data_IF_756013426976
#
_entry.id   IF_756013426976
#
_cell.length_a   1.000
_cell.length_b   1.000
_cell.length_c   1.000
_cell.angle_alpha   90.00
_cell.angle_beta   90.00
_cell.angle_gamma   90.00
#
_symmetry.space_group_name_H-M   'P 1'
#
loop_
_entity.id
_entity.type
_entity.pdbx_description
1 polymer ?
#
# COMPACT_ATOMS: atom_id res chain seq x y z
N UNK A 1 -3.40 10.34 -31.69
CA UNK A 1 -2.78 11.29 -30.54
C UNK A 1 -2.85 12.66 -31.00
N UNK A 2 -2.28 13.15 -32.56
CA UNK A 2 -1.80 14.31 -33.25
C UNK A 2 -2.96 15.34 -33.32
N UNK A 3 -4.02 14.28 -33.53
CA UNK A 3 -5.31 15.33 -33.89
C UNK A 3 -5.74 16.47 -32.63
N UNK A 4 -5.62 16.40 -31.76
CA UNK A 4 -6.21 17.10 -30.08
C UNK A 4 -5.03 18.05 -30.22
N UNK A 5 -3.78 17.69 -30.31
CA UNK A 5 -2.78 18.80 -30.45
C UNK A 5 -2.79 19.78 -31.53
N UNK A 6 -3.30 19.32 -32.43
CA UNK A 6 -3.38 20.20 -33.90
C UNK A 6 -4.43 20.94 -33.30
N UNK A 7 -5.34 20.74 -33.09
CA UNK A 7 -6.96 21.25 -32.52
C UNK A 7 -6.35 22.55 -31.43
N UNK A 8 -5.80 22.12 -29.92
CA UNK A 8 -5.33 23.01 -29.54
C UNK A 8 -4.39 24.15 -30.24
N UNK A 9 -3.45 23.99 -31.02
CA UNK A 9 -2.80 24.75 -31.69
C UNK A 9 -3.74 26.00 -32.30
N UNK A 10 -4.50 25.20 -33.19
CA UNK A 10 -5.63 26.15 -34.39
C UNK A 10 -6.59 26.96 -33.45
N UNK A 11 -6.68 26.70 -32.22
CA UNK A 11 -7.69 27.15 -31.31
C UNK A 11 -6.75 28.40 -30.60
N UNK A 12 -5.71 28.24 -30.59
CA UNK A 12 -4.85 29.23 -30.08
C UNK A 12 -4.23 30.42 -31.06
N UNK A 13 -4.49 30.08 -32.12
CA UNK A 13 -4.16 31.22 -33.17
C UNK A 13 -5.37 31.54 -34.19
N UNK A 14 -6.37 31.35 -33.56
CA UNK A 14 -7.66 31.84 -34.43
C UNK A 14 -7.83 33.02 -33.52
N UNK A 15 -7.75 34.26 -34.45
CA UNK A 15 -8.08 35.82 -34.11
C UNK A 15 -9.81 36.14 -33.66
N UNK A 16 -10.90 35.41 -34.26
CA UNK A 16 -12.09 35.75 -34.41
C UNK A 16 -13.03 35.19 -33.21
N UNK A 17 -11.80 34.56 -32.35
CA UNK A 17 -12.25 33.68 -30.91
C UNK A 17 -12.32 34.49 -29.65
N UNK A 18 -13.31 35.40 -28.89
CA UNK A 18 -13.47 35.57 -27.93
C UNK A 18 -12.34 34.49 -26.84
N UNK A 19 -11.63 35.67 -25.88
CA UNK A 19 -10.47 34.66 -24.81
C UNK A 19 -11.03 33.40 -23.97
N UNK A 20 -12.18 34.27 -23.62
CA UNK A 20 -12.85 33.18 -22.82
C UNK A 20 -13.46 31.45 -23.40
N UNK A 21 -13.86 31.91 -24.46
CA UNK A 21 -14.60 30.89 -25.65
C UNK A 21 -12.95 29.92 -25.91
N UNK A 22 -11.90 30.27 -26.26
CA UNK A 22 -11.11 29.68 -27.10
C UNK A 22 -10.57 29.04 -25.50
N UNK A 23 -10.31 29.60 -24.34
CA UNK A 23 -9.67 28.97 -23.57
C UNK A 23 -10.21 27.31 -23.15
N UNK A 24 -11.71 28.00 -22.92
CA UNK A 24 -12.88 26.93 -22.99
C UNK A 24 -12.57 25.50 -24.06
N UNK A 25 -12.41 26.22 -24.87
CA UNK A 25 -12.35 25.02 -26.23
C UNK A 25 -11.28 24.47 -25.96
N UNK A 26 -9.85 25.30 -25.57
CA UNK A 26 -8.70 24.44 -25.26
C UNK A 26 -8.51 23.19 -24.23
N UNK A 27 -8.83 23.82 -22.84
CA UNK A 27 -9.48 23.32 -22.30
C UNK A 27 -10.25 21.72 -22.47
N UNK A 28 -10.89 21.83 -23.25
CA UNK A 28 -12.06 20.31 -23.90
C UNK A 28 -10.95 19.70 -24.84
N UNK A 29 -10.14 20.17 -25.74
CA UNK A 29 -8.53 19.79 -26.17
C UNK A 29 -8.09 18.93 -25.12
N UNK A 30 -7.43 19.51 -24.58
CA UNK A 30 -6.35 18.98 -23.25
C UNK A 30 -6.99 18.20 -22.68
N UNK A 31 -8.37 18.35 -22.21
CA UNK A 31 -8.77 16.69 -21.22
C UNK A 31 -8.76 15.86 -22.08
N UNK A 32 -9.22 15.98 -23.72
CA UNK A 32 -9.19 14.67 -24.67
C UNK A 32 -7.88 14.25 -24.60
N UNK A 33 -7.36 15.26 -25.03
CA UNK A 33 -5.66 14.88 -25.08
C UNK A 33 -5.20 13.58 -23.96
N UNK A 34 -5.24 14.54 -22.64
CA UNK A 34 -5.15 14.05 -21.39
C UNK A 34 -5.31 12.46 -21.37
N UNK A 35 -6.80 12.59 -21.57
CA UNK A 35 -7.68 10.86 -21.41
C UNK A 35 -7.14 9.97 -22.15
N UNK A 36 -6.74 10.66 -23.57
CA UNK A 36 -5.80 9.22 -24.51
C UNK A 36 -4.65 8.91 -23.78
N UNK A 37 -3.37 10.06 -23.57
CA UNK A 37 -2.24 9.47 -23.13
C UNK A 37 -2.39 8.72 -21.76
N UNK A 38 -3.22 8.81 -20.74
CA UNK A 38 -3.60 7.74 -19.60
C UNK A 38 -3.56 6.73 -19.86
N UNK A 39 -4.26 6.38 -21.21
CA UNK A 39 -4.94 4.91 -21.52
C UNK A 39 -3.66 4.90 -22.40
N UNK A 40 -2.96 5.04 -23.08
CA UNK A 40 -1.37 4.75 -23.27
C UNK A 40 -0.42 4.37 -22.39
N UNK A 41 -0.03 5.54 -21.36
CA UNK A 41 0.80 4.83 -20.35
C UNK A 41 -0.05 3.10 -19.39
N UNK A 42 -1.59 3.50 -19.20
CA UNK A 42 -1.91 2.24 -18.97
C UNK A 42 -1.49 0.86 -19.49
N UNK A 43 -1.67 0.90 -20.73
CA UNK A 43 -1.27 -0.27 -21.91
C UNK A 43 -0.30 -0.44 -21.97
N UNK A 44 0.95 0.12 -21.68
CA UNK A 44 2.40 0.19 -21.68
C UNK A 44 2.99 -0.96 -20.58
N UNK A 45 2.46 -1.12 -19.42
CA UNK A 45 2.84 -2.14 -18.14
C UNK A 45 3.71 -1.55 -17.71
N UNK A 46 4.10 -0.67 -17.37
CA UNK A 46 5.37 0.04 -16.80
C UNK A 46 5.12 0.61 -15.34
N UNK A 47 4.82 0.17 -14.53
CA UNK A 47 4.66 0.75 -13.11
C UNK A 47 5.05 1.82 -12.23
N UNK A 48 6.56 2.06 -12.86
CA UNK A 48 7.26 3.74 -12.69
C UNK A 48 6.30 4.71 -13.67
N UNK A 49 6.11 4.50 -15.05
CA UNK A 49 5.32 5.75 -15.60
C UNK A 49 4.07 6.29 -15.25
N UNK A 50 3.42 5.24 -14.86
CA UNK A 50 2.06 4.64 -14.19
C UNK A 50 2.46 5.65 -12.76
N UNK A 51 2.80 5.78 -11.93
CA UNK A 51 2.95 6.17 -10.96
C UNK A 51 3.45 7.57 -11.24
N UNK A 52 4.27 8.26 -12.19
CA UNK A 52 4.78 9.58 -12.73
C UNK A 52 3.58 9.81 -13.08
N UNK A 53 3.02 9.55 -14.28
CA UNK A 53 1.76 10.09 -14.97
C UNK A 53 0.49 10.35 -13.77
N UNK A 54 0.52 9.81 -12.72
CA UNK A 54 -0.77 9.53 -11.91
C UNK A 54 -0.20 11.24 -10.63
N UNK A 55 0.89 11.27 -10.45
CA UNK A 55 1.66 12.34 -9.79
C UNK A 55 0.81 13.93 -10.54
N UNK A 56 1.31 13.80 -12.08
CA UNK A 56 1.14 14.80 -12.94
C UNK A 56 -0.29 15.03 -13.53
N UNK A 57 -0.44 14.30 -13.29
CA UNK A 57 -2.78 14.37 -12.76
C UNK A 57 -2.88 15.37 -11.65
N UNK A 58 -2.63 14.22 -10.65
CA UNK A 58 -3.03 15.23 -9.23
C UNK A 58 -2.45 16.20 -9.41
N UNK A 59 -1.28 16.74 -10.13
CA UNK A 59 -0.61 17.94 -10.34
C UNK A 59 -2.01 18.89 -11.04
N UNK A 60 -2.54 18.89 -12.11
CA UNK A 60 -3.03 18.84 -12.55
C UNK A 60 -4.03 19.30 -12.09
N UNK A 61 -4.95 18.77 -11.61
CA UNK A 61 -6.23 18.76 -10.88
C UNK A 61 -6.11 19.64 -9.44
N UNK A 62 -5.18 20.05 -8.85
CA UNK A 62 -5.00 20.53 -8.21
C UNK A 62 -5.05 22.21 -8.49
N UNK A 63 -4.69 22.62 -10.26
CA UNK A 63 -4.60 23.45 -11.06
C UNK A 63 -5.95 23.89 -10.99
N UNK A 64 -6.98 22.69 -11.46
CA UNK A 64 -7.95 22.33 -11.69
C UNK A 64 -9.31 22.83 -10.32
N UNK A 65 -8.83 23.14 -8.89
CA UNK A 65 -9.61 23.47 -8.09
C UNK A 65 -10.34 25.16 -8.55
N UNK A 66 -9.28 25.82 -8.74
CA UNK A 66 -9.83 27.55 -9.27
C UNK A 66 -11.25 27.32 -10.30
N UNK A 67 -11.28 26.46 -10.96
CA UNK A 67 -12.32 26.78 -12.10
C UNK A 67 -13.41 26.30 -11.65
N UNK A 68 -13.58 25.12 -10.80
CA UNK A 68 -14.63 24.03 -9.79
C UNK A 68 -15.22 25.71 -9.03
N UNK A 69 -14.55 26.27 -8.76
CA UNK A 69 -15.09 27.67 -7.38
C UNK A 69 -15.53 28.43 -8.68
N UNK A 70 -15.63 28.30 -10.18
CA UNK A 70 -15.72 29.46 -10.78
C UNK A 70 -17.24 29.28 -10.94
N UNK A 71 -17.57 27.38 -11.77
CA UNK A 71 -18.49 27.48 -12.43
C UNK A 71 -19.72 27.24 -11.43
N UNK A 72 -20.28 27.69 -10.15
CA UNK A 72 -21.70 27.72 -9.80
C UNK A 72 -21.58 29.23 -10.00
N UNK A 73 -20.69 30.61 -9.98
CA UNK A 73 -21.24 31.54 -10.80
C UNK A 73 -21.19 31.50 -12.19
N UNK A 74 -21.10 31.12 -13.02
CA UNK A 74 -20.75 31.06 -14.46
C UNK A 74 -22.47 30.23 -14.71
N UNK A 75 -22.64 29.23 -13.89
CA UNK A 75 -24.18 28.36 -13.66
C UNK A 75 -25.49 29.82 -13.71
N UNK A 76 -24.91 30.25 -11.89
CA UNK A 76 -25.77 30.86 -11.75
C UNK A 76 -26.43 32.60 -12.45
N UNK A 77 -24.95 32.72 -13.57
CA UNK A 77 -25.16 33.77 -14.76
C UNK A 77 -25.92 33.59 -16.16
N UNK A 78 -25.60 32.07 -15.98
CA UNK A 78 -25.90 31.16 -17.53
C UNK A 78 -27.68 30.81 -17.46
N UNK A 79 -28.04 30.90 -16.16
CA UNK A 79 -29.45 30.47 -16.13
C UNK A 79 -30.04 29.37 -16.65
N UNK A 80 -28.68 27.77 -16.99
CA UNK A 80 -29.34 26.58 -17.23
C UNK A 80 -30.93 25.92 -17.12
N UNK A 81 -31.39 25.91 -16.90
CA UNK A 81 -32.60 25.02 -16.71
C UNK A 81 -32.48 23.89 -16.02
N UNK A 82 -33.39 23.29 -14.67
CA UNK A 82 -33.16 22.29 -13.83
C UNK A 82 -32.42 21.40 -14.43
N UNK A 83 -32.33 20.62 -15.64
CA UNK A 83 -31.90 19.31 -16.31
C UNK A 83 -30.16 19.53 -16.27
N UNK A 84 -29.85 20.57 -16.36
CA UNK A 84 -28.17 21.52 -16.85
C UNK A 84 -27.77 21.56 -15.52
N UNK A 85 -28.51 22.36 -14.42
CA UNK A 85 -28.14 22.58 -12.93
C UNK A 85 -28.07 21.73 -12.44
N UNK A 86 -29.04 20.58 -12.31
CA UNK A 86 -28.90 19.81 -10.90
C UNK A 86 -28.02 18.71 -11.59
N UNK A 87 -27.48 18.26 -12.94
CA UNK A 87 -26.33 17.64 -13.29
C UNK A 87 -25.14 18.05 -13.35
N UNK A 88 -25.06 19.52 -13.18
CA UNK A 88 -23.70 19.93 -12.81
C UNK A 88 -23.41 20.11 -11.13
N UNK A 89 -24.25 20.12 -10.38
CA UNK A 89 -24.28 20.83 -9.03
C UNK A 89 -23.89 19.21 -8.71
N UNK A 90 -24.56 17.77 -8.86
CA UNK A 90 -24.00 16.68 -8.95
C UNK A 90 -22.39 15.87 -9.06
N UNK A 91 -22.00 16.60 -10.16
CA UNK A 91 -20.77 16.36 -10.74
C UNK A 91 -20.09 17.34 -10.09
N UNK A 92 -20.10 18.38 -9.52
CA UNK A 92 -19.10 19.28 -8.37
C UNK A 92 -19.17 18.07 -7.27
N UNK A 93 -20.20 18.30 -7.03
CA UNK A 93 -20.52 16.99 -5.48
C UNK A 93 -19.36 15.95 -5.38
N UNK A 94 -19.61 14.87 -5.92
CA UNK A 94 -18.85 14.01 -6.93
C UNK A 94 -17.55 14.37 -6.83
N UNK A 95 -16.70 15.47 -7.41
CA UNK A 95 -15.17 15.55 -7.55
C UNK A 95 -14.77 15.96 -6.13
N UNK A 96 -15.74 16.99 -5.71
CA UNK A 96 -15.62 17.32 -3.97
C UNK A 96 -15.23 16.10 -3.15
N UNK A 97 -16.34 15.08 -3.27
CA UNK A 97 -15.67 13.75 -2.52
C UNK A 97 -14.76 13.20 -3.24
N UNK A 98 -14.44 13.28 -4.48
CA UNK A 98 -13.06 12.60 -4.64
C UNK A 98 -11.83 12.85 -4.31
N UNK A 99 -12.03 14.47 -4.50
CA UNK A 99 -10.73 15.24 -3.81
C UNK A 99 -10.46 15.36 -2.52
N UNK A 100 -11.54 15.18 -1.23
CA UNK A 100 -11.32 14.91 -0.13
C UNK A 100 -10.97 13.44 0.21
N UNK A 101 -11.08 12.45 -1.07
CA UNK A 101 -10.86 11.13 -0.74
C UNK A 101 -9.77 11.01 -1.01
N UNK A 102 -9.01 11.91 -2.12
CA UNK A 102 -7.86 11.64 -2.57
C UNK A 102 -6.53 12.31 -1.20
N UNK A 103 -7.40 13.61 -0.90
CA UNK A 103 -6.27 14.22 -0.08
C UNK A 103 -6.02 13.59 1.23
N UNK A 104 -7.21 12.76 1.91
CA UNK A 104 -6.97 11.60 2.87
C UNK A 104 -5.90 10.58 2.63
N UNK A 105 -5.69 9.87 1.80
CA UNK A 105 -4.87 9.11 0.97
C UNK A 105 -3.68 9.36 1.12
N UNK A 106 -3.65 10.90 0.73
CA UNK A 106 -2.05 11.50 0.32
C UNK A 106 -1.52 11.45 1.80
N UNK A 107 -2.17 12.11 2.82
CA UNK A 107 -2.33 12.29 4.29
C UNK A 107 -1.57 10.81 4.76
N UNK A 108 -2.51 9.80 4.76
CA UNK A 108 -1.90 8.24 4.75
C UNK A 108 -0.78 7.85 4.17
N UNK A 109 -0.51 7.74 2.98
CA UNK A 109 1.03 7.73 2.51
C UNK A 109 2.01 8.60 3.20
N UNK A 110 1.69 9.40 3.12
CA UNK A 110 3.18 10.34 3.79
C UNK A 110 3.30 9.80 5.34
N UNK A 111 2.32 9.51 6.03
CA UNK A 111 2.47 8.99 7.24
C UNK A 111 3.33 7.31 6.84
N UNK A 112 2.97 6.67 5.99
CA UNK A 112 3.63 5.65 5.92
C UNK A 112 5.26 5.56 5.55
N UNK A 113 5.08 6.55 4.02
CA UNK A 113 6.63 6.85 3.78
C UNK A 113 7.93 7.28 5.17
N UNK A 114 7.08 8.15 5.87
CA UNK A 114 7.24 8.84 7.23
C UNK A 114 7.67 7.77 8.03
N UNK A 115 7.12 6.72 7.90
CA UNK A 115 7.12 5.37 8.92
C UNK A 115 8.35 4.52 8.51
N UNK A 116 8.28 4.33 6.65
CA UNK A 116 9.16 3.59 6.10
C UNK A 116 10.48 3.93 6.51
N UNK A 117 10.81 5.08 6.19
CA UNK A 117 11.99 5.81 6.43
C UNK A 117 12.51 5.90 7.92
N UNK A 118 12.05 6.01 9.18
CA UNK A 118 11.65 5.43 10.43
C UNK A 118 12.64 3.82 10.52
N UNK A 119 11.67 3.26 10.02
CA UNK A 119 12.46 1.69 9.86
C UNK A 119 13.71 1.56 8.90
N UNK A 120 14.03 2.50 8.04
CA UNK A 120 15.25 2.06 7.29
C UNK A 120 16.31 2.42 8.38
N UNK A 121 16.10 3.60 9.14
CA UNK A 121 16.79 4.28 10.47
C UNK A 121 17.19 3.34 11.07
N UNK A 122 16.18 2.67 11.90
CA UNK A 122 16.01 1.58 13.05
C UNK A 122 17.05 0.23 12.14
N UNK A 123 16.91 -0.02 11.01
CA UNK A 123 17.47 -1.07 10.50
C UNK A 123 19.21 -1.02 10.08
N UNK A 124 19.75 0.28 9.73
CA UNK A 124 20.74 0.76 9.99
C UNK A 124 21.55 0.91 11.20
N UNK A 125 20.84 1.09 12.09
CA UNK A 125 21.29 1.06 13.42
C UNK A 125 21.30 -0.31 14.29
N UNK A 126 20.77 -1.02 13.73
CA UNK A 126 20.88 -2.69 14.05
C UNK A 126 21.61 -3.14 13.17
N UNK A 127 21.88 -3.00 12.14
CA UNK A 127 23.50 -3.33 11.45
C UNK A 127 24.56 -3.19 12.27
N UNK A 128 24.58 -1.72 12.90
CA UNK A 128 25.92 -1.34 12.95
C UNK A 128 25.70 -1.89 14.65
N UNK A 129 25.00 -2.08 15.64
CA UNK A 129 24.70 -2.82 16.67
C UNK A 129 25.47 -4.31 16.57
N UNK A 130 24.80 -4.83 15.60
CA UNK A 130 25.26 -6.80 15.59
C UNK A 130 26.95 -6.16 14.80
N UNK A 131 27.26 -4.97 14.03
CA UNK A 131 28.66 -5.32 14.11
C UNK A 131 29.17 -5.22 15.28
N UNK A 132 28.68 -4.45 16.19
CA UNK A 132 29.37 -4.31 17.70
C UNK A 132 29.37 -5.46 18.52
N UNK A 133 28.41 -6.37 18.69
CA UNK A 133 27.79 -7.74 18.93
C UNK A 133 29.39 -8.48 18.46
N UNK A 134 29.31 -8.55 17.05
CA UNK A 134 29.98 -9.53 16.53
C UNK A 134 31.91 -9.00 17.00
N UNK A 135 32.10 -7.51 17.20
CA UNK A 135 33.56 -7.32 17.77
C UNK A 135 33.62 -7.49 19.45
N UNK A 136 32.58 -7.43 20.32
CA UNK A 136 33.14 -7.94 21.43
C UNK A 136 32.57 -9.39 21.45
N UNK A 137 32.51 -10.02 20.40
CA UNK A 137 32.49 -12.00 20.71
C UNK A 137 34.37 -11.95 20.09
N UNK A 138 34.55 -10.95 19.25
CA UNK A 138 35.89 -11.15 18.54
C UNK A 138 37.10 -10.99 19.95
N UNK A 139 36.56 -10.12 20.99
CA UNK A 139 37.32 -9.62 21.57
C UNK A 139 37.16 -10.55 22.96
N UNK A 140 36.49 -11.32 23.39
CA UNK A 140 36.26 -12.29 24.10
C UNK A 140 36.89 -13.44 23.86
N UNK A 141 36.88 -13.88 22.54
CA UNK A 141 37.58 -14.91 21.95
C UNK A 141 39.58 -15.19 22.19
N UNK A 142 39.66 -13.36 22.18
CA UNK A 142 41.15 -13.32 22.17
C UNK A 142 41.30 -12.94 23.38
N UNK A 143 40.47 -12.65 24.69
CA UNK A 143 40.58 -12.86 26.12
C UNK A 143 40.92 -14.26 26.60
N UNK A 144 40.07 -15.50 25.90
CA UNK A 144 40.16 -16.77 25.87
C UNK A 144 41.73 -17.10 25.64
N UNK A 145 42.25 -16.62 24.75
CA UNK A 145 43.23 -17.07 23.93
C UNK A 145 44.49 -16.78 24.87
N UNK A 146 44.39 -15.34 25.14
CA UNK A 146 45.12 -15.39 25.87
C UNK A 146 45.40 -15.83 27.38
N UNK A 147 44.45 -16.40 27.79
CA UNK A 147 43.99 -16.95 28.77
C UNK A 147 44.92 -18.63 28.80
N UNK A 148 44.71 -18.77 27.86
CA UNK A 148 45.36 -20.21 27.48
C UNK A 148 46.87 -19.82 27.09
N UNK A 149 47.59 -18.78 26.52
CA UNK A 149 48.46 -18.64 26.64
C UNK A 149 49.45 -18.11 27.76
N UNK A 150 48.49 -17.15 28.73
CA UNK A 150 49.02 -17.55 30.31
C UNK A 150 49.44 -18.80 31.01
N UNK A 151 48.51 -19.54 30.60
CA UNK A 151 48.10 -21.36 31.41
C UNK A 151 49.56 -21.93 30.64
N UNK A 152 49.53 -21.97 29.08
CA UNK A 152 51.12 -22.21 29.00
C UNK A 152 52.43 -21.84 29.32
N UNK A 153 52.60 -20.45 29.63
CA UNK A 153 53.28 -19.93 29.92
C UNK A 153 53.97 -20.54 31.29
N UNK A 154 52.75 -20.55 32.24
CA UNK A 154 53.21 -21.23 33.88
C UNK A 154 53.53 -22.94 33.54
N UNK A 155 53.19 -23.73 32.68
CA UNK A 155 53.49 -24.91 32.74
C UNK A 155 55.09 -25.16 31.99
N UNK A 156 55.54 -23.96 31.31
CA UNK A 156 56.42 -23.65 30.54
C UNK A 156 57.19 -23.05 32.00
N UNK A 157 57.25 -22.22 32.45
CA UNK A 157 58.14 -21.42 33.83
C UNK A 157 58.22 -22.84 34.85
N UNK A 158 57.44 -23.80 35.34
CA UNK A 158 57.30 -24.65 35.86
C UNK A 158 58.66 -26.30 35.39
N UNK A 159 57.96 -26.54 34.19
CA UNK A 159 59.03 -27.16 33.65
C UNK A 159 60.82 -26.44 33.56
N UNK A 160 60.86 -25.29 33.47
CA UNK A 160 61.87 -24.47 33.67
C UNK A 160 62.58 -24.37 35.08
N UNK A 161 61.60 -24.69 35.78
CA UNK A 161 61.92 -24.43 37.40
C UNK A 161 62.40 -25.86 38.11
N UNK A 162 61.55 -27.20 37.16
CA UNK A 162 61.98 -28.49 37.63
C UNK A 162 63.24 -28.98 37.15
N UNK A 163 63.62 -28.62 36.36
CA UNK A 163 65.28 -28.54 35.19
C UNK A 163 66.10 -27.46 36.48
N UNK A 164 65.58 -26.36 36.33
CA UNK A 164 66.69 -25.72 37.56
C UNK A 164 66.92 -26.11 39.07
N UNK A 165 66.29 -26.87 39.50
CA UNK A 165 66.05 -27.50 40.69
C UNK A 165 66.99 -28.29 41.18
N UNK A 166 67.96 -28.76 39.32
CA UNK A 166 69.05 -29.84 39.38
C UNK A 166 70.63 -29.34 39.92
N UNK A 167 70.93 -28.04 39.58
CA UNK A 167 71.85 -26.87 39.65
C UNK A 167 71.35 -26.15 41.19
N UNK A 168 71.31 -26.14 42.02
CA UNK A 168 71.58 -25.82 43.08
C UNK A 168 72.97 -24.67 43.53
N UNK A 169 72.59 -23.38 43.37
CA UNK A 169 73.81 -22.69 43.77
C UNK A 169 73.30 -21.16 43.74
N UNK A 170 72.19 -20.77 43.10
CA UNK A 170 72.00 -19.14 42.49
C UNK A 170 70.37 -18.90 43.20
N UNK A 171 69.83 -19.97 44.42
CA UNK A 171 68.59 -19.86 44.45
C UNK A 171 68.21 -18.68 45.38
N UNK A 172 68.52 -17.79 46.28
CA UNK A 172 68.27 -16.64 47.00
C UNK A 172 67.84 -15.56 46.66
N UNK A 173 68.25 -15.02 45.49
CA UNK A 173 68.20 -13.75 44.42
C UNK A 173 67.00 -14.32 43.86
N UNK A 174 66.65 -15.44 43.05
CA UNK A 174 65.84 -15.73 42.34
C UNK A 174 64.32 -15.93 43.22
N UNK A 175 64.71 -16.71 44.61
CA UNK A 175 63.24 -16.37 45.47
C UNK A 175 62.52 -15.04 45.89
N UNK A 176 63.60 -13.83 45.95
CA UNK A 176 63.00 -12.84 46.40
C UNK A 176 62.06 -11.93 45.22
N UNK A 177 63.18 -12.42 44.07
CA UNK A 177 62.31 -11.99 42.61
C UNK A 177 60.99 -12.33 42.15
N UNK A 178 60.65 -13.88 43.00
CA UNK A 178 59.35 -14.57 42.70
C UNK A 178 58.56 -14.44 43.30
N UNK A 179 59.04 -14.11 44.60
CA UNK A 179 58.20 -13.40 45.96
C UNK A 179 57.17 -12.25 45.44
N UNK A 180 57.90 -11.28 44.65
CA UNK A 180 57.48 -9.72 43.90
C UNK A 180 56.85 -9.89 43.12
N UNK A 181 56.75 -11.15 41.92
CA UNK A 181 56.20 -11.18 40.81
C UNK A 181 54.74 -12.38 41.27
N UNK A 182 54.76 -12.83 42.10
CA UNK A 182 53.77 -13.20 42.64
C UNK A 182 52.37 -12.16 43.30
N UNK A 183 53.27 -11.20 44.47
CA UNK A 183 52.41 -10.26 44.91
C UNK A 183 52.22 -9.42 43.69
N UNK A 184 52.48 -9.05 42.71
CA UNK A 184 52.48 -8.26 41.19
C UNK A 184 51.45 -8.88 40.50
N UNK A 185 51.10 -10.53 40.56
CA UNK A 185 50.29 -11.22 39.64
C UNK A 185 48.83 -11.37 40.82
N UNK A 186 48.79 -11.08 41.85
CA UNK A 186 47.87 -10.94 42.87
C UNK A 186 47.25 -9.94 43.03
N UNK A 187 47.82 -8.79 43.06
CA UNK A 187 47.41 -7.66 42.82
C UNK A 187 46.77 -7.43 41.21
N UNK A 188 47.11 -7.73 40.44
CA UNK A 188 46.66 -7.81 39.46
C UNK A 188 45.54 -8.63 38.87
N UNK A 189 45.61 -9.63 39.73
CA UNK A 189 44.05 -10.53 39.94
C UNK A 189 42.90 -9.93 40.25
N UNK A 190 43.29 -9.43 41.40
CA UNK A 190 42.45 -8.23 42.40
C UNK A 190 42.05 -7.47 41.61
N UNK A 191 42.30 -6.76 40.93
CA UNK A 191 42.06 -5.44 39.85
C UNK A 191 41.16 -5.57 38.71
N UNK A 192 41.93 -6.74 37.97
CA UNK A 192 41.45 -7.50 37.32
C UNK A 192 39.52 -8.25 37.35
N UNK A 193 39.52 -8.78 38.88
CA UNK A 193 38.27 -9.53 39.22
C UNK A 193 36.98 -8.29 38.88
N UNK A 194 37.16 -6.96 39.38
CA UNK A 194 36.03 -6.52 39.69
C UNK A 194 35.65 -5.84 38.28
N UNK A 195 36.62 -5.49 37.18
CA UNK A 195 36.30 -4.77 35.74
C UNK A 195 35.95 -5.86 34.61
N UNK A 196 36.41 -7.85 35.03
CA UNK A 196 35.08 -8.34 34.43
C UNK A 196 34.16 -8.74 34.75
N UNK A 197 34.00 -8.60 36.34
CA UNK A 197 32.86 -8.75 36.52
C UNK A 197 31.62 -7.34 35.86
N UNK A 198 32.63 -6.16 35.74
CA UNK A 198 31.51 -4.52 35.44
C UNK A 198 31.43 -5.06 33.68
N UNK A 199 32.19 -5.74 32.57
CA UNK A 199 31.95 -5.93 31.64
C UNK A 199 31.01 -7.24 31.54
N UNK A 200 30.85 -8.24 32.15
CA UNK A 200 30.24 -9.41 31.88
C UNK A 200 28.48 -8.89 32.21
N UNK A 201 28.27 -7.58 33.43
CA UNK A 201 27.21 -6.79 33.90
C UNK A 201 26.38 -5.79 32.67
N UNK A 202 27.75 -5.29 32.25
CA UNK A 202 27.59 -4.29 30.78
C UNK A 202 27.04 -5.63 29.53
N UNK A 203 27.16 -6.49 29.21
CA UNK A 203 27.07 -7.47 28.42
C UNK A 203 25.77 -7.97 28.60
N UNK A 204 25.55 -8.76 29.74
CA UNK A 204 24.05 -9.09 29.84
C UNK A 204 23.01 -7.82 30.03
N UNK A 205 23.15 -6.62 30.70
CA UNK A 205 22.67 -5.74 29.60
C UNK A 205 22.10 -5.16 28.14
N UNK A 206 23.27 -5.09 27.80
CA UNK A 206 23.16 -5.38 26.03
C UNK A 206 22.55 -6.21 25.42
N UNK A 207 22.84 -7.15 26.03
CA UNK A 207 22.29 -8.76 25.77
C UNK A 207 20.73 -8.30 26.00
N UNK A 208 20.37 -7.78 26.80
CA UNK A 208 18.63 -8.04 27.27
C UNK A 208 17.89 -6.60 26.85
N UNK A 209 18.45 -5.88 26.51
CA UNK A 209 18.20 -4.80 25.63
C UNK A 209 17.96 -5.25 24.10
N UNK A 210 18.68 -5.84 23.77
CA UNK A 210 18.81 -6.56 22.46
C UNK A 210 17.25 -7.27 22.21
N UNK A 211 17.28 -8.17 22.94
CA UNK A 211 16.21 -9.45 23.18
C UNK A 211 14.64 -8.36 23.27
N UNK A 212 14.93 -7.25 24.57
CA UNK A 212 13.72 -6.29 24.12
C UNK A 212 13.56 -6.12 22.97
N UNK A 213 14.42 -5.56 22.33
CA UNK A 213 14.23 -4.79 20.63
C UNK A 213 13.72 -5.35 19.63
N UNK A 214 14.44 -7.13 19.67
CA UNK A 214 14.29 -8.45 18.95
C UNK A 214 12.52 -8.53 18.70
N UNK A 215 12.03 -9.03 20.42
CA UNK A 215 10.82 -8.96 20.41
C UNK A 215 9.54 -7.49 19.69
N UNK A 216 10.39 -6.78 20.18
CA UNK A 216 9.58 -5.35 19.79
C UNK A 216 9.40 -5.21 18.02
N UNK A 217 10.10 -5.78 17.36
CA UNK A 217 10.52 -6.00 15.59
C UNK A 217 9.73 -6.90 15.12
N UNK A 218 9.57 -8.06 16.11
CA UNK A 218 8.65 -8.94 15.63
C UNK A 218 7.28 -9.12 15.81
N UNK A 219 6.81 -8.41 16.96
CA UNK A 219 5.81 -7.97 17.04
C UNK A 219 5.48 -6.54 15.78
N UNK A 220 5.96 -5.77 15.46
CA UNK A 220 5.63 -4.98 14.32
C UNK A 220 5.80 -5.62 13.01
N UNK A 221 6.52 -6.45 12.77
CA UNK A 221 6.51 -7.66 11.42
C UNK A 221 5.47 -8.50 11.47
N UNK A 222 4.66 -9.11 12.79
CA UNK A 222 3.53 -9.78 12.74
C UNK A 222 2.40 -8.93 12.58
N UNK A 223 1.94 -7.59 13.35
CA UNK A 223 1.17 -6.39 12.65
C UNK A 223 1.24 -6.23 11.22
N UNK A 224 2.74 -5.63 10.76
CA UNK A 224 2.62 -5.70 9.57
C UNK A 224 1.92 -6.57 8.29
N UNK A 225 2.12 -7.79 8.79
CA UNK A 225 1.73 -9.27 8.05
C UNK A 225 -0.08 -9.20 7.94
N UNK A 226 -0.55 -9.13 9.41
CA UNK A 226 -1.52 -8.73 9.14
C UNK A 226 -2.52 -7.60 8.60
N UNK A 227 -1.84 -6.94 8.64
CA UNK A 227 -2.51 -5.27 7.95
C UNK A 227 -2.31 -5.87 6.23
N UNK A 228 -1.44 -6.20 6.08
CA UNK A 228 -1.33 -6.86 4.26
C UNK A 228 -2.04 -7.80 4.05
N UNK A 229 -2.53 -8.98 5.15
CA UNK A 229 -3.84 -9.28 4.51
C UNK A 229 -4.74 -9.07 4.81
N UNK A 230 -5.11 -7.99 5.62
CA UNK A 230 -6.63 -7.37 5.23
C UNK A 230 -6.62 -7.05 4.28
N UNK A 231 -5.14 -5.95 3.76
CA UNK A 231 -5.33 -5.20 2.13
C UNK A 231 -5.74 -6.37 1.78
N UNK A 232 -5.53 -7.10 1.51
CA UNK A 232 -5.46 -8.11 0.30
C UNK A 232 -6.90 -8.69 0.47
N UNK A 233 -7.34 -9.08 1.46
CA UNK A 233 -8.97 -9.39 1.92
C UNK A 233 -10.01 -7.97 1.19
N UNK A 234 -9.64 -6.83 1.69
CA UNK A 234 -10.37 -5.53 1.34
C UNK A 234 -10.10 -5.82 -0.18
N UNK A 235 -9.24 -5.62 -1.20
CA UNK A 235 -9.28 -5.83 -2.85
C UNK A 235 -9.86 -7.26 -2.87
N UNK A 236 -9.92 -8.13 -2.83
CA UNK A 236 -10.69 -9.30 -2.81
C UNK A 236 -12.47 -8.78 -3.04
N UNK A 237 -12.74 -8.21 -1.73
CA UNK A 237 -14.52 -8.10 -1.93
C UNK A 237 -14.30 -6.39 -2.64
N UNK A 238 -13.74 -6.13 -2.77
CA UNK A 238 -14.08 -4.34 -3.99
C UNK A 238 -14.12 -5.73 -4.57
N UNK A 239 -13.23 -6.68 -5.82
CA UNK A 239 -12.95 -7.01 -6.74
C UNK A 239 -14.42 -7.90 -6.76
N UNK A 240 -14.79 -8.61 -6.37
CA UNK A 240 -16.24 -8.93 -5.62
C UNK A 240 -17.40 -8.33 -6.31
N UNK A 241 -17.19 -6.85 -5.52
CA UNK A 241 -18.11 -5.85 -5.41
C UNK A 241 -18.37 -5.23 -7.19
N UNK A 242 -16.96 -4.94 -7.59
CA UNK A 242 -16.80 -4.58 -9.01
C UNK A 242 -17.50 -5.69 -10.40
N UNK A 243 -16.93 -6.70 -9.60
CA UNK A 243 -17.96 -8.23 -10.76
C UNK A 243 -19.43 -7.91 -10.34
N UNK A 244 -19.67 -7.79 -9.36
CA UNK A 244 -21.20 -7.73 -8.94
C UNK A 244 -21.48 -6.74 -9.58
N UNK A 245 -21.46 -5.45 -9.73
CA UNK A 245 -22.09 -4.18 -10.25
C UNK A 245 -21.67 -4.48 -11.97
N UNK A 246 -20.58 -5.02 -12.51
CA UNK A 246 -20.53 -4.96 -13.75
C UNK A 246 -21.89 -6.64 -14.10
N UNK A 247 -21.95 -6.90 -13.40
CA UNK A 247 -22.88 -7.73 -13.56
C UNK A 247 -23.91 -7.44 -13.99
N UNK A 248 -25.19 -6.44 -12.96
CA UNK A 248 -25.97 -5.74 -12.87
C UNK A 248 -26.49 -5.19 -13.99
N UNK A 249 -24.91 -4.13 -14.37
CA UNK A 249 -25.03 -3.03 -15.46
C UNK A 249 -24.92 -4.25 -16.87
N UNK A 250 -24.67 -5.30 -17.09
CA UNK A 250 -25.15 -5.50 -18.04
C UNK A 250 -26.39 -6.30 -18.09
N UNK A 251 -26.99 -6.58 -17.10
CA UNK A 251 -28.63 -7.25 -16.86
C UNK A 251 -29.21 -6.28 -17.61
N UNK A 252 -29.01 -4.65 -16.61
CA UNK A 252 -30.23 -3.56 -17.48
C UNK A 252 -29.57 -3.23 -18.60
N UNK A 253 -28.66 -3.59 -19.38
CA UNK A 253 -28.29 -3.12 -20.59
C UNK A 253 -28.85 -4.20 -21.45
N UNK A 254 -29.28 -5.13 -21.11
CA UNK A 254 -30.08 -6.50 -21.67
C UNK A 254 -31.16 -6.02 -21.73
N UNK A 255 -31.85 -5.81 -20.32
CA UNK A 255 -33.10 -5.40 -20.15
C UNK A 255 -33.68 -4.13 -21.11
N UNK A 256 -32.96 -3.34 -20.79
CA UNK A 256 -32.96 -1.88 -21.90
C UNK A 256 -32.64 -2.19 -23.17
N UNK A 257 -32.38 -2.99 -24.03
CA UNK A 257 -32.04 -3.57 -24.98
C UNK A 257 -33.81 -4.53 -25.43
N UNK A 258 -33.93 -5.52 -24.61
CA UNK A 258 -35.14 -6.12 -24.51
C UNK A 258 -36.31 -5.05 -24.74
N UNK A 259 -36.61 -3.97 -24.09
CA UNK A 259 -37.32 -3.51 -24.27
C UNK A 259 -37.35 -1.87 -25.47
N UNK A 260 -35.98 -1.82 -25.68
CA UNK A 260 -35.99 -0.72 -26.74
C UNK A 260 -36.30 -2.18 -28.10
N UNK A 261 -36.51 -3.12 -28.34
CA UNK A 261 -36.90 -3.98 -29.44
C UNK A 261 -37.84 -3.91 -29.44
N UNK A 262 -38.16 -2.76 -30.80
CA UNK A 262 -39.74 -3.02 -31.24
C UNK A 262 -40.19 -4.57 -31.52
N UNK A 263 -41.48 -5.11 -30.93
CA UNK A 263 -42.38 -6.26 -31.18
C UNK A 263 -41.90 -6.25 -32.45
N UNK A 264 -41.57 -7.17 -33.20
CA UNK A 264 -41.12 -8.58 -34.50
C UNK A 264 -42.85 -7.96 -34.84
N UNK A 265 -42.31 -8.31 -36.37
CA UNK A 265 -42.86 -7.86 -37.57
C UNK A 265 -44.22 -7.91 -37.75
N UNK A 266 -45.19 -6.64 -37.13
CA UNK A 266 -46.52 -6.75 -37.23
C UNK A 266 -46.84 -5.02 -37.18
N UNK A 267 -46.01 -4.23 -36.87
CA UNK A 267 -45.74 -2.61 -37.21
C UNK A 267 -45.91 -2.25 -38.91
N UNK A 268 -46.93 -2.58 -39.30
CA UNK A 268 -47.42 -2.17 -41.15
C UNK A 268 -47.13 -0.57 -40.56
N UNK A 269 -47.12 0.39 -41.19
CA UNK A 269 -47.04 1.45 -42.20
C UNK A 269 -48.09 2.33 -41.13
N UNK A 270 -47.18 3.86 -40.56
CA UNK A 270 -47.43 4.59 -39.80
C UNK A 270 -48.91 5.53 -40.67
N UNK A 271 -49.79 4.98 -41.70
CA UNK A 271 -50.70 5.60 -42.92
C UNK A 271 -51.91 4.37 -42.24
N UNK A 272 -52.37 4.02 -41.52
CA UNK A 272 -53.77 3.94 -41.24
C UNK A 272 -54.43 4.07 -39.87
N UNK A 273 -55.01 5.23 -39.07
CA UNK A 273 -55.54 5.16 -37.22
C UNK A 273 -56.76 4.06 -37.24
N UNK A 274 -56.73 2.85 -37.57
CA UNK A 274 -58.01 2.54 -37.53
C UNK A 274 -57.87 1.35 -36.48
N UNK A 275 -58.76 1.90 -35.60
CA UNK A 275 -59.39 0.71 -34.31
C UNK A 275 -57.99 -0.20 -33.59
N UNK A 276 -56.98 -0.09 -32.98
CA UNK A 276 -56.52 -0.63 -31.88
C UNK A 276 -57.74 -2.18 -32.05
N UNK A 277 -57.90 -3.02 -31.62
CA UNK A 277 -58.65 -3.89 -31.34
C UNK A 277 -58.33 -4.75 -29.81
N UNK A 278 -59.68 -4.79 -29.37
CA UNK A 278 -59.41 -5.17 -27.87
C UNK A 278 -58.60 -6.10 -27.77
N UNK A 279 -58.38 -7.34 -29.12
CA UNK A 279 -57.69 -8.69 -28.99
C UNK A 279 -56.04 -7.80 -28.63
N UNK A 280 -55.53 -6.99 -29.67
CA UNK A 280 -54.25 -6.71 -29.42
C UNK A 280 -53.91 -5.96 -28.44
N UNK A 281 -54.46 -5.43 -27.81
CA UNK A 281 -54.24 -4.79 -25.90
C UNK A 281 -54.49 -6.07 -25.50
N UNK A 282 -54.82 -7.12 -25.41
CA UNK A 282 -54.80 -7.97 -24.65
C UNK A 282 -53.93 -9.07 -24.65
N UNK A 283 -53.52 -9.03 -26.23
CA UNK A 283 -51.95 -9.46 -26.36
C UNK A 283 -50.75 -9.31 -26.22
N UNK A 284 -50.94 -7.46 -26.09
CA UNK A 284 -49.66 -6.74 -25.86
C UNK A 284 -49.78 -7.39 -24.08
N UNK A 285 -50.47 -6.90 -24.08
CA UNK A 285 -51.10 -7.14 -22.11
C UNK A 285 -49.88 -8.28 -21.69
N UNK A 286 -50.44 -9.37 -22.46
CA UNK A 286 -50.28 -10.55 -22.10
C UNK A 286 -48.74 -11.09 -22.05
N UNK A 287 -47.88 -10.33 -23.26
CA UNK A 287 -46.45 -10.35 -23.88
C UNK A 287 -45.97 -9.32 -22.87
N UNK A 288 -46.53 -8.47 -22.57
CA UNK A 288 -45.62 -7.43 -20.96
C UNK A 288 -45.65 -8.61 -19.78
N UNK A 289 -47.07 -9.27 -19.77
CA UNK A 289 -47.17 -9.78 -18.40
C UNK A 289 -45.56 -10.79 -18.37
N UNK A 290 -45.70 -11.58 -19.26
CA UNK A 290 -44.70 -12.67 -19.57
C UNK A 290 -43.39 -12.39 -19.25
N UNK A 291 -43.24 -11.25 -20.00
CA UNK A 291 -42.00 -10.51 -20.19
C UNK A 291 -41.45 -9.81 -18.31
N UNK A 292 -42.29 -9.48 -17.78
CA UNK A 292 -42.31 -9.22 -16.19
C UNK A 292 -41.99 -10.39 -15.18
N UNK A 293 -42.64 -11.51 -15.54
CA UNK A 293 -42.72 -12.88 -15.13
C UNK A 293 -41.19 -13.21 -15.57
N UNK A 294 -40.71 -13.36 -16.43
CA UNK A 294 -39.47 -13.70 -17.02
C UNK A 294 -38.67 -12.73 -16.02
N UNK A 295 -38.25 -11.38 -16.35
CA UNK A 295 -37.70 -10.76 -15.47
C UNK A 295 -37.49 -10.59 -14.09
N UNK A 296 -39.06 -11.01 -12.96
CA UNK A 296 -38.84 -11.55 -12.00
C UNK A 296 -38.54 -12.69 -11.92
N UNK A 297 -38.02 -13.85 -12.58
CA UNK A 297 -37.60 -15.03 -12.72
C UNK A 297 -35.79 -15.20 -12.39
N UNK A 298 -35.80 -14.16 -13.46
CA UNK A 298 -34.13 -13.43 -13.65
C UNK A 298 -33.61 -13.01 -12.31
N UNK A 299 -34.23 -11.90 -11.86
CA UNK A 299 -34.26 -11.44 -10.52
C UNK A 299 -33.92 -11.99 -9.31
N UNK A 300 -34.92 -13.19 -8.99
CA UNK A 300 -34.99 -14.39 -7.97
C UNK A 300 -34.07 -15.08 -7.99
N UNK A 301 -33.46 -15.88 -9.28
CA UNK A 301 -32.09 -16.36 -9.48
C UNK A 301 -31.29 -15.85 -9.05
N UNK A 302 -31.07 -14.62 -9.47
CA UNK A 302 -29.91 -13.51 -8.92
C UNK A 302 -29.48 -13.69 -7.44
N UNK A 303 -30.92 -12.64 -6.57
CA UNK A 303 -30.98 -13.34 -5.59
C UNK A 303 -30.81 -14.33 -4.59
N UNK A 304 -31.19 -15.64 -5.08
CA UNK A 304 -30.87 -16.61 -4.22
C UNK A 304 -29.49 -16.94 -4.64
N UNK A 305 -29.19 -16.67 -5.42
CA UNK A 305 -27.41 -17.24 -5.45
C UNK A 305 -26.83 -16.02 -5.10
N UNK A 306 -27.33 -14.93 -4.53
CA UNK A 306 -26.78 -13.88 -3.55
C UNK A 306 -26.74 -14.76 -2.16
N UNK A 307 -28.34 -14.85 -1.57
CA UNK A 307 -28.03 -15.34 -0.66
C UNK A 307 -27.28 -16.41 -0.07
N UNK A 308 -27.24 -17.37 -1.50
CA UNK A 308 -26.39 -18.72 -0.92
C UNK A 308 -25.26 -18.52 -1.03
N UNK A 309 -24.22 -17.34 -1.31
CA UNK A 309 -22.99 -17.12 -1.16
C UNK A 309 -23.06 -16.44 0.07
N UNK A 310 -23.83 -15.53 0.73
CA UNK A 310 -23.57 -15.14 1.97
C UNK A 310 -23.77 -15.91 3.02
N UNK A 311 -24.45 -17.02 3.17
CA UNK A 311 -25.07 -18.38 4.01
C UNK A 311 -23.60 -18.93 3.60
N UNK A 312 -22.96 -19.41 2.64
CA UNK A 312 -21.77 -20.18 2.25
C UNK A 312 -20.86 -19.09 3.54
N UNK A 313 -20.46 -18.06 2.59
CA UNK A 313 -19.60 -17.13 3.76
C UNK A 313 -19.40 -16.84 5.15
N UNK A 314 -21.02 -17.13 5.53
CA UNK A 314 -21.21 -16.95 6.99
C UNK A 314 -20.72 -18.51 7.35
N UNK A 315 -21.23 -19.73 7.16
CA UNK A 315 -20.72 -20.61 7.70
C UNK A 315 -18.68 -21.15 7.27
N UNK A 316 -18.20 -20.35 6.40
CA UNK A 316 -17.09 -20.21 6.41
C UNK A 316 -16.28 -19.42 7.78
N UNK A 317 -17.01 -18.25 8.20
CA UNK A 317 -16.48 -17.16 9.24
C UNK A 317 -16.75 -18.53 10.77
N UNK A 318 -17.93 -18.82 10.61
CA UNK A 318 -18.02 -19.47 11.88
C UNK A 318 -17.01 -20.36 12.06
N UNK A 319 -16.80 -21.49 10.75
CA UNK A 319 -16.02 -23.13 11.35
C UNK A 319 -14.50 -22.61 11.54
N UNK A 320 -13.90 -21.00 10.80
CA UNK A 320 -12.69 -20.74 11.09
C UNK A 320 -12.54 -19.26 12.40
N UNK A 321 -13.52 -20.11 13.09
CA UNK A 321 -13.30 -18.74 14.41
C UNK A 321 -14.14 -19.61 15.74
N UNK A 322 -13.60 -21.07 15.76
CA UNK A 322 -13.35 -21.87 16.86
C UNK A 322 -12.50 -22.59 16.88
#
# INVERSE_FOLDING_TARGET
MDDARREMAATLGATDLNDAEAALRTLGCAFRWAAAAVRQVVGDGDSARALEALYDLDDALEAGRELVGAVPALLATAMPGDSVGGGTDEMVRQLADAAERVAAERVELKKLAATEEELRVRLEQHEELRRQVDELRRLERLVDALDALRGQQRVIADRLAALRGKDAGVDDTLRTSGDALIRLSDDRLASLGPQTRQVLERAAAVQSELAAEERTYDEGAAALAARKQRLERIQDERHGQLASLRLYARADRDLARALATPAGPGAASAAEAESVSLEQVEAATADIERRLRDADAALGRVLEARDSRDTDGRTVIRRNGG
#
